data_IF_212185837187
#
_entry.id   IF_212185837187
#
_cell.length_a   1.000
_cell.length_b   1.000
_cell.length_c   1.000
_cell.angle_alpha   90.00
_cell.angle_beta   90.00
_cell.angle_gamma   90.00
#
_symmetry.space_group_name_H-M   'P 1'
#
loop_
_entity.id
_entity.type
_entity.pdbx_description
1 polymer ?
#
# COMPACT_ATOMS: atom_id res chain seq x y z
N UNK A 1 0.74 -3.81 3.73
CA UNK A 1 -0.16 -3.72 2.66
C UNK A 1 0.39 -2.60 1.75
N UNK A 2 0.92 -3.67 0.00
CA UNK A 2 0.95 -2.70 -0.74
C UNK A 2 0.03 -2.13 -1.66
N UNK A 3 0.61 -0.84 -1.28
CA UNK A 3 -0.90 0.27 -1.81
C UNK A 3 -0.83 0.61 -3.11
N UNK A 4 0.29 0.47 -4.11
CA UNK A 4 0.66 0.72 -5.72
C UNK A 4 -0.42 0.23 -6.44
N UNK A 5 -0.61 0.38 -7.27
CA UNK A 5 -0.91 0.10 -8.78
C UNK A 5 -0.93 -1.71 -8.65
N UNK A 6 -1.79 -2.55 -9.71
CA UNK A 6 -1.60 -4.01 -9.40
C UNK A 6 -0.45 -4.23 -10.34
N UNK A 7 -0.19 -3.30 -11.55
CA UNK A 7 1.29 -3.74 -12.42
C UNK A 7 2.42 -3.32 -11.42
N UNK A 8 2.53 -2.07 -10.34
CA UNK A 8 3.66 -2.03 -10.09
C UNK A 8 3.88 -3.18 -8.86
N UNK A 9 2.69 -3.87 -8.32
CA UNK A 9 2.49 -5.02 -7.28
C UNK A 9 2.98 -6.08 -8.16
N UNK A 10 3.03 -6.58 -9.20
CA UNK A 10 3.63 -8.08 -9.78
C UNK A 10 5.34 -7.55 -10.53
N UNK A 11 5.76 -6.37 -10.41
CA UNK A 11 6.63 -5.69 -11.27
C UNK A 11 7.04 -5.82 -12.55
N UNK A 12 5.71 -5.65 -13.24
CA UNK A 12 5.35 -5.34 -14.54
C UNK A 12 5.36 -4.08 -14.89
N UNK A 13 5.47 -2.97 -13.99
CA UNK A 13 5.87 -1.48 -14.12
C UNK A 13 6.81 -1.48 -13.00
N UNK A 14 7.55 -0.33 -13.32
CA UNK A 14 8.61 0.06 -11.94
C UNK A 14 8.14 1.25 -12.00
N UNK A 15 7.30 2.16 -12.55
CA UNK A 15 6.57 3.14 -12.04
C UNK A 15 5.31 3.19 -13.16
N UNK A 16 4.32 4.19 -12.30
CA UNK A 16 3.34 4.88 -12.46
C UNK A 16 3.34 5.56 -14.29
N UNK A 17 2.91 4.64 -15.25
CA UNK A 17 2.89 5.92 -16.21
C UNK A 17 2.15 7.49 -15.76
N UNK A 18 3.01 8.20 -16.44
CA UNK A 18 2.78 9.70 -16.13
C UNK A 18 3.05 10.75 -14.91
N UNK A 19 4.01 9.52 -13.90
CA UNK A 19 4.89 10.21 -12.90
C UNK A 19 5.71 10.42 -12.81
N UNK A 20 6.35 11.45 -12.44
CA UNK A 20 7.96 11.93 -12.32
C UNK A 20 8.76 10.67 -11.62
N UNK A 21 10.39 10.19 -12.41
CA UNK A 21 10.99 8.99 -11.87
C UNK A 21 11.27 8.65 -10.53
N UNK A 22 10.37 8.17 -9.81
CA UNK A 22 10.34 7.78 -8.38
C UNK A 22 11.04 5.83 -8.66
N UNK A 23 12.23 6.37 -9.56
CA UNK A 23 12.47 4.92 -9.44
C UNK A 23 13.33 3.99 -8.54
N UNK A 24 12.90 2.77 -9.37
CA UNK A 24 13.46 1.27 -8.61
C UNK A 24 14.39 0.69 -9.72
N UNK A 25 15.21 -0.15 -9.27
CA UNK A 25 16.33 -1.37 -10.17
C UNK A 25 15.35 -2.59 -10.54
N UNK A 26 14.39 -2.35 -8.82
CA UNK A 26 14.09 -4.04 -9.23
C UNK A 26 12.47 -4.00 -8.92
N UNK A 27 11.23 -4.23 -10.53
CA UNK A 27 9.75 -4.48 -10.08
C UNK A 27 9.66 -5.68 -9.19
N UNK A 28 8.13 -5.47 -8.98
CA UNK A 28 8.11 -6.73 -7.76
C UNK A 28 7.08 -6.14 -6.05
N UNK A 29 6.79 -6.86 -5.18
CA UNK A 29 6.72 -6.25 -3.92
C UNK A 29 7.07 -7.04 -2.61
N UNK A 30 7.47 -6.42 -1.87
CA UNK A 30 7.69 -7.36 -0.32
C UNK A 30 7.25 -8.86 -0.23
N UNK A 31 7.71 -9.31 0.17
CA UNK A 31 7.10 -10.72 0.27
C UNK A 31 5.88 -11.05 1.22
N UNK A 32 5.09 -11.39 0.59
CA UNK A 32 3.51 -11.53 1.44
C UNK A 32 2.75 -10.43 1.79
N UNK A 33 3.24 -9.40 1.21
CA UNK A 33 2.68 -8.21 0.81
C UNK A 33 1.08 -8.29 0.10
N UNK A 34 -0.18 -8.03 0.79
CA UNK A 34 -1.57 -7.83 0.14
C UNK A 34 -1.14 -6.31 -0.58
N UNK A 35 -2.01 -6.49 -2.03
CA UNK A 35 -1.87 -5.68 -2.76
C UNK A 35 -3.41 -5.02 -2.49
N UNK A 36 -3.49 -3.49 -2.09
CA UNK A 36 -4.77 -2.52 -1.96
C UNK A 36 -4.66 -0.99 -2.56
N UNK A 37 -4.72 -1.37 -4.02
CA UNK A 37 -4.57 0.12 -4.24
C UNK A 37 -5.50 1.50 -3.42
N UNK A 38 -4.62 2.13 -3.34
CA UNK A 38 -5.07 3.47 -2.30
C UNK A 38 -6.24 4.11 -2.43
N UNK A 39 -6.69 4.46 -4.16
CA UNK A 39 -7.70 5.12 -4.29
C UNK A 39 -8.67 4.24 -4.16
N UNK A 40 -9.15 2.68 -4.01
CA UNK A 40 -10.09 1.84 -3.40
C UNK A 40 -10.28 2.30 -2.01
N UNK A 41 -9.96 3.35 -1.29
CA UNK A 41 -10.68 3.53 0.18
C UNK A 41 -11.20 4.93 -0.09
N UNK A 42 -11.07 5.87 -1.52
CA UNK A 42 -11.48 7.03 -1.63
C UNK A 42 -13.12 7.07 -2.54
N UNK A 43 -13.90 7.77 -2.45
CA UNK A 43 -14.65 7.96 -3.81
C UNK A 43 -14.37 8.88 -4.71
N UNK A 44 -14.75 9.02 -6.03
CA UNK A 44 -14.43 9.68 -7.23
C UNK A 44 -14.76 11.21 -6.89
N UNK A 45 -14.93 12.15 -5.68
CA UNK A 45 -15.44 13.03 -5.65
C UNK A 45 -14.28 13.61 -4.06
N UNK A 46 -13.19 12.40 -4.17
CA UNK A 46 -12.08 12.36 -3.34
C UNK A 46 -12.43 12.30 -1.76
N UNK A 47 -13.82 12.25 -0.96
CA UNK A 47 -13.81 11.86 0.00
C UNK A 47 -13.67 10.55 0.65
N UNK A 48 -13.60 9.74 1.73
CA UNK A 48 -13.04 8.51 2.32
C UNK A 48 -14.67 7.60 1.85
N UNK A 49 -14.33 6.46 1.89
CA UNK A 49 -15.37 5.58 1.77
C UNK A 49 -16.14 5.03 3.39
N UNK A 50 -16.98 5.17 3.51
CA UNK A 50 -17.81 4.74 4.72
C UNK A 50 -17.08 3.62 5.55
N UNK A 51 -17.29 3.96 6.74
CA UNK A 51 -16.83 2.71 7.41
C UNK A 51 -16.66 0.94 7.09
N UNK A 52 -18.46 0.87 6.55
CA UNK A 52 -18.32 -0.56 6.14
C UNK A 52 -17.76 -1.02 5.07
N UNK A 53 -17.66 -0.29 3.78
CA UNK A 53 -17.09 -0.21 2.69
C UNK A 53 -15.25 -0.52 2.81
N UNK A 54 -15.28 0.79 4.13
CA UNK A 54 -13.57 0.29 4.09
C UNK A 54 -13.46 -1.15 4.98
N UNK A 55 -13.90 -1.54 5.91
CA UNK A 55 -13.90 -2.89 6.60
C UNK A 55 -14.40 -3.78 5.51
N UNK A 56 -15.27 -3.76 4.54
CA UNK A 56 -15.43 -4.73 3.68
C UNK A 56 -13.96 -4.93 2.60
N UNK A 57 -13.57 -3.50 2.29
CA UNK A 57 -12.17 -3.97 1.65
C UNK A 57 -11.16 -4.41 2.20
N UNK A 58 -10.53 -3.83 3.47
CA UNK A 58 -9.43 -4.74 4.21
C UNK A 58 -9.55 -6.26 4.85
N UNK A 59 -10.64 -6.07 5.42
CA UNK A 59 -11.22 -7.17 6.60
C UNK A 59 -11.57 -8.25 5.78
N UNK A 60 -12.62 -8.27 5.00
CA UNK A 60 -13.57 -9.23 4.50
C UNK A 60 -12.64 -9.72 2.93
N UNK A 61 -12.26 -8.77 2.52
CA UNK A 61 -11.48 -9.27 1.50
C UNK A 61 -9.79 -9.57 1.31
N UNK A 62 -9.11 -9.22 2.30
CA UNK A 62 -8.40 -9.41 2.42
C UNK A 62 -7.67 -10.07 3.79
N UNK A 63 -8.57 -10.37 4.77
CA UNK A 63 -8.98 -11.13 5.76
C UNK A 63 -7.84 -9.93 6.84
N UNK A 64 -7.47 -8.62 7.09
CA UNK A 64 -6.67 -8.16 8.00
C UNK A 64 -8.29 -8.13 9.21
N UNK A 65 -7.41 -8.23 10.29
CA UNK A 65 -7.83 -7.86 11.82
C UNK A 65 -7.24 -6.62 12.55
N UNK A 66 -8.37 -5.82 13.40
CA UNK A 66 -7.55 -4.75 13.85
C UNK A 66 -6.49 -4.97 14.70
N UNK A 67 -6.21 -6.59 15.35
CA UNK A 67 -5.30 -6.70 16.31
C UNK A 67 -3.85 -7.08 15.37
N UNK A 68 -4.09 -7.43 14.54
CA UNK A 68 -2.93 -7.27 13.21
C UNK A 68 -1.68 -6.31 13.39
N UNK A 69 -0.31 -6.52 13.07
CA UNK A 69 0.82 -5.58 12.89
C UNK A 69 0.90 -5.37 11.43
N UNK A 70 0.39 -4.06 11.39
CA UNK A 70 0.21 -3.76 9.60
C UNK A 70 1.13 -2.62 9.81
N UNK A 71 1.67 -2.59 8.40
CA UNK A 71 2.72 -2.29 7.87
C UNK A 71 2.24 -1.76 6.37
N UNK A 72 2.40 -0.07 6.11
CA UNK A 72 1.57 -0.18 4.68
C UNK A 72 2.61 0.79 3.93
N UNK A 73 3.11 0.08 2.87
CA UNK A 73 3.94 1.37 1.87
C UNK A 73 3.80 1.33 0.59
N UNK A 74 4.11 2.34 -0.13
CA UNK A 74 3.72 3.05 -1.52
C UNK A 74 5.20 3.19 -2.32
N UNK A 75 5.55 4.16 -2.83
CA UNK A 75 6.72 4.74 -3.46
C UNK A 75 7.83 5.58 -2.52
N UNK A 76 6.95 6.30 -2.19
CA UNK A 76 7.88 7.28 -1.08
C UNK A 76 7.07 7.66 -0.23
N UNK A 77 6.08 7.02 0.42
CA UNK A 77 5.41 7.17 1.78
C UNK A 77 3.98 8.08 1.87
N UNK A 78 3.84 8.55 0.49
CA UNK A 78 2.72 9.60 0.12
C UNK A 78 0.98 9.02 0.39
N UNK A 79 0.95 8.11 -0.89
CA UNK A 79 -0.19 7.20 -1.11
C UNK A 79 -0.36 5.86 0.17
N UNK A 80 0.84 5.62 1.00
CA UNK A 80 0.40 4.71 2.18
C UNK A 80 0.31 5.34 3.32
N UNK A 81 0.43 6.78 3.23
CA UNK A 81 -0.03 7.85 4.59
C UNK A 81 -1.40 7.74 4.42
N UNK A 82 -2.44 7.29 3.26
CA UNK A 82 -3.38 7.99 3.50
C UNK A 82 -4.34 6.27 4.01
N UNK A 83 -3.46 5.21 3.04
CA UNK A 83 -4.16 4.25 3.43
C UNK A 83 -3.71 3.83 5.47
N UNK A 84 -2.26 4.16 5.61
CA UNK A 84 -2.51 4.59 7.38
C UNK A 84 -3.38 5.26 7.83
N UNK A 85 -3.58 5.96 7.79
CA UNK A 85 -4.59 7.15 8.08
C UNK A 85 -5.70 6.35 8.34
N UNK A 86 -6.63 5.75 7.13
CA UNK A 86 -7.65 5.18 6.77
C UNK A 86 -7.78 3.40 8.01
N UNK A 87 -6.83 3.00 8.34
CA UNK A 87 -6.23 1.85 8.75
C UNK A 87 -6.51 2.10 10.35
N UNK A 88 -5.61 3.24 10.99
CA UNK A 88 -5.55 3.74 12.10
C UNK A 88 -6.78 4.68 12.69
N UNK A 89 -7.53 5.84 11.90
CA UNK A 89 -8.21 6.95 12.37
C UNK A 89 -9.38 6.09 12.13
N UNK A 90 -9.92 5.61 10.66
CA UNK A 90 -11.67 5.57 10.70
C UNK A 90 -11.84 4.12 11.22
N UNK A 91 -10.94 3.26 10.88
CA UNK A 91 -11.20 2.01 11.25
C UNK A 91 -10.32 1.57 12.45
N UNK A 92 -9.68 2.14 13.19
CA UNK A 92 -9.49 2.11 14.59
C UNK A 92 -8.24 0.63 14.88
N UNK A 93 -7.46 0.43 13.86
CA UNK A 93 -6.51 -0.54 14.12
C UNK A 93 -5.39 0.06 15.28
N UNK A 94 -5.10 -0.29 16.43
CA UNK A 94 -4.01 0.10 16.95
C UNK A 94 -2.62 0.03 16.35
N UNK A 95 -2.14 -0.65 15.96
CA UNK A 95 -0.69 -1.22 15.25
C UNK A 95 -0.50 -1.08 14.15
N UNK A 96 -0.67 0.26 13.62
CA UNK A 96 -0.33 0.24 12.19
C UNK A 96 0.85 1.22 11.82
N UNK A 97 1.88 1.28 11.01
CA UNK A 97 2.97 2.03 10.51
C UNK A 97 2.72 2.31 9.29
N UNK A 98 3.20 3.15 8.88
CA UNK A 98 3.84 4.00 7.51
C UNK A 98 5.36 3.80 7.05
N UNK A 99 5.60 2.55 6.45
CA UNK A 99 7.21 2.53 6.14
C UNK A 99 7.10 3.66 5.12
N UNK A 100 7.96 4.64 5.39
CA UNK A 100 8.02 5.78 4.37
C UNK A 100 8.90 5.65 3.28
N UNK A 101 10.30 4.64 3.46
CA UNK A 101 11.14 4.61 2.57
C UNK A 101 10.87 3.50 1.42
N UNK A 102 9.78 3.13 1.55
CA UNK A 102 8.66 2.32 0.66
C UNK A 102 9.61 1.48 -0.11
N UNK A 103 8.75 1.43 -1.94
CA UNK A 103 9.71 0.57 -2.91
C UNK A 103 11.00 1.41 -3.44
N UNK A 104 10.72 2.99 -2.97
CA UNK A 104 12.32 3.37 -3.87
C UNK A 104 13.42 3.08 -3.13
N UNK A 105 12.96 2.85 -1.69
CA UNK A 105 14.53 2.03 -0.95
C UNK A 105 14.74 0.74 -0.89
N UNK A 106 13.79 -0.05 -1.09
CA UNK A 106 13.51 -1.55 -0.94
C UNK A 106 13.58 -2.20 -2.23
N UNK A 107 13.33 -1.53 -3.51
CA UNK A 107 13.53 -2.21 -4.54
C UNK A 107 15.31 -1.85 -5.36
N UNK A 108 15.88 -0.73 -4.58
CA UNK A 108 17.05 -0.44 -5.13
C UNK A 108 17.93 -1.12 -3.79
N UNK A 109 17.23 -1.78 -2.78
CA UNK A 109 18.73 -2.18 -1.32
C UNK A 109 18.73 -3.18 -1.81
N UNK A 110 20.28 -3.66 -1.75
CA UNK A 110 21.07 -5.04 -2.31
C UNK A 110 20.82 -6.17 -1.40
N UNK A 111 20.14 -6.98 -2.01
CA UNK A 111 20.03 -8.30 -1.29
C UNK A 111 18.25 -8.33 -0.05
N UNK A 112 17.64 -7.35 -0.66
CA UNK A 112 16.61 -7.50 0.00
C UNK A 112 15.84 -8.17 -0.46
N UNK A 113 14.32 -9.03 -0.01
CA UNK A 113 13.80 -10.06 -1.02
C UNK A 113 12.74 -9.45 -2.18
N UNK A 114 12.19 -9.74 -3.04
CA UNK A 114 11.19 -9.10 -3.62
C UNK A 114 10.22 -10.33 -4.36
N UNK A 115 9.39 -10.25 -4.24
CA UNK A 115 8.17 -10.97 -4.86
C UNK A 115 7.38 -10.64 -6.26
N UNK A 116 7.16 -11.79 -6.92
CA UNK A 116 6.61 -11.35 -8.40
C UNK A 116 4.91 -11.69 -8.57
#
# INVERSE_FOLDING_TARGET
VDVRSPGEYKGELLHMADYPQEGALRGGHIPGAKNVPWARAANPDGTFKSADELREIYEEEQGLNAADNVVAYCRIGERSSHTWFVLTYLLGYDNVRNYDGSWTEWGNAVRLPVER
#
